data_IF_961204113577
#
_entry.id   IF_961204113577
#
_cell.length_a   1.000
_cell.length_b   1.000
_cell.length_c   1.000
_cell.angle_alpha   90.00
_cell.angle_beta   90.00
_cell.angle_gamma   90.00
#
_symmetry.space_group_name_H-M   'P 1'
#
loop_
_entity.id
_entity.type
_entity.pdbx_description
1 polymer ?
#
# COMPACT_ATOMS: atom_id res chain seq x y z
N UNK A 1 15.62 1.51 -7.30
CA UNK A 1 13.91 1.99 -7.80
C UNK A 1 14.34 1.54 -9.25
N UNK A 2 15.05 1.88 -9.76
CA UNK A 2 15.61 1.40 -11.29
C UNK A 2 15.89 0.08 -11.68
N UNK A 3 16.33 -0.60 -10.45
CA UNK A 3 16.30 -2.05 -10.19
C UNK A 3 15.22 -2.80 -10.72
N UNK A 4 14.13 -2.12 -10.36
CA UNK A 4 12.38 -2.88 -10.77
C UNK A 4 12.47 -2.10 -11.97
N UNK A 5 12.85 -1.29 -13.07
CA UNK A 5 12.33 -0.86 -14.27
C UNK A 5 12.66 -2.45 -15.24
N UNK A 6 13.38 -3.53 -14.58
CA UNK A 6 13.63 -4.97 -15.06
C UNK A 6 12.46 -6.05 -15.41
N UNK A 7 11.86 -5.49 -14.26
CA UNK A 7 10.49 -6.88 -13.63
C UNK A 7 9.56 -6.55 -14.34
N UNK A 8 9.10 -7.42 -15.27
CA UNK A 8 7.62 -7.45 -16.07
C UNK A 8 6.62 -7.39 -14.94
N UNK A 9 5.57 -6.08 -15.70
CA UNK A 9 4.40 -5.64 -14.84
C UNK A 9 4.86 -4.97 -13.95
N UNK A 10 6.15 -4.69 -13.34
CA UNK A 10 5.89 -3.68 -12.00
C UNK A 10 6.39 -2.14 -12.57
N UNK A 11 5.28 -1.44 -12.13
CA UNK A 11 5.13 0.00 -11.52
C UNK A 11 5.69 0.51 -10.32
N UNK A 12 7.02 1.05 -10.81
CA UNK A 12 7.62 1.53 -9.14
C UNK A 12 6.94 2.94 -8.64
N UNK A 13 6.76 3.66 -7.93
CA UNK A 13 6.70 4.28 -7.33
C UNK A 13 7.09 4.28 -5.54
N UNK A 14 7.81 5.43 -5.54
CA UNK A 14 8.79 6.25 -4.61
C UNK A 14 8.01 6.91 -3.46
N UNK A 15 7.88 5.99 -2.35
CA UNK A 15 7.61 6.34 -1.02
C UNK A 15 8.14 7.08 0.11
N UNK A 16 8.08 8.09 1.02
CA UNK A 16 9.27 7.70 1.96
C UNK A 16 8.86 7.05 3.46
N UNK A 17 9.69 6.44 4.02
CA UNK A 17 9.81 5.09 4.82
C UNK A 17 8.81 5.92 6.09
N UNK A 18 8.09 5.43 6.30
CA UNK A 18 6.92 5.56 8.01
C UNK A 18 7.32 4.03 8.97
N UNK A 19 6.76 4.83 10.21
CA UNK A 19 7.04 4.14 11.57
C UNK A 19 5.87 3.30 11.42
N UNK A 20 4.43 3.08 10.57
CA UNK A 20 3.41 2.50 10.77
C UNK A 20 2.60 2.04 9.31
N UNK A 21 2.34 0.77 9.12
CA UNK A 21 1.38 0.27 8.59
C UNK A 21 0.33 1.21 7.90
N UNK A 22 -0.45 1.81 8.69
CA UNK A 22 -1.80 2.48 8.07
C UNK A 22 -1.12 3.47 7.64
N UNK A 23 -0.17 4.36 8.30
CA UNK A 23 0.18 5.46 7.30
C UNK A 23 0.88 5.21 5.91
N UNK A 24 1.29 3.54 5.97
CA UNK A 24 2.07 3.68 4.49
C UNK A 24 0.92 2.83 3.34
N UNK A 25 0.22 2.19 3.92
CA UNK A 25 -1.53 1.66 3.20
C UNK A 25 -2.22 3.24 2.67
N UNK A 26 -2.48 4.35 3.59
CA UNK A 26 -2.90 5.01 3.17
C UNK A 26 -2.30 5.77 2.04
N UNK A 27 -0.88 6.06 1.97
CA UNK A 27 -0.39 7.39 1.34
C UNK A 27 -0.38 6.32 0.09
N UNK A 28 -0.33 5.02 -0.15
CA UNK A 28 0.29 4.29 -1.01
C UNK A 28 -1.16 4.53 -1.75
N UNK A 29 -2.52 3.63 -1.36
CA UNK A 29 -3.91 3.95 -2.08
C UNK A 29 -3.73 5.43 -2.51
N UNK A 30 -3.36 6.33 -1.31
CA UNK A 30 -3.70 7.74 -2.01
C UNK A 30 -3.05 8.17 -3.61
N UNK A 31 -1.94 7.59 -3.31
CA UNK A 31 -1.19 8.18 -4.66
C UNK A 31 -1.43 7.07 -5.73
N UNK A 32 -1.58 5.81 -5.98
CA UNK A 32 -2.15 5.09 -6.67
C UNK A 32 -3.25 5.18 -7.36
N UNK A 33 -4.58 5.80 -5.93
CA UNK A 33 -6.13 5.96 -6.60
C UNK A 33 -5.93 7.01 -7.77
N UNK A 34 -4.78 8.13 -7.65
CA UNK A 34 -4.49 9.21 -7.97
C UNK A 34 -4.25 9.19 -9.24
N UNK A 35 -3.32 8.61 -9.38
CA UNK A 35 -2.20 8.08 -10.80
C UNK A 35 -3.13 7.43 -12.06
N UNK A 36 -3.39 5.95 -11.51
CA UNK A 36 -4.14 4.86 -11.85
C UNK A 36 -5.53 5.32 -12.23
N UNK A 37 -6.32 5.87 -12.02
CA UNK A 37 -7.65 5.97 -11.97
C UNK A 37 -8.44 5.06 -11.47
N UNK A 38 -7.81 3.97 -10.08
CA UNK A 38 -8.80 3.57 -9.77
C UNK A 38 -9.97 3.74 -8.71
N UNK A 39 -10.98 3.03 -8.71
CA UNK A 39 -12.21 3.13 -8.20
C UNK A 39 -12.45 2.87 -6.60
N UNK A 40 -13.38 3.31 -5.77
CA UNK A 40 -13.44 2.50 -3.92
C UNK A 40 -13.87 1.17 -4.85
N UNK A 41 -14.63 0.64 -5.47
CA UNK A 41 -15.13 -0.54 -5.86
C UNK A 41 -13.83 -1.80 -5.99
N UNK A 42 -12.52 -0.90 -6.67
CA UNK A 42 -11.77 -2.15 -7.37
C UNK A 42 -10.98 -3.08 -6.26
N UNK A 43 -11.16 -4.28 -6.72
CA UNK A 43 -10.17 -5.16 -5.43
C UNK A 43 -8.91 -4.95 -5.56
N UNK A 44 -8.06 -4.79 -4.37
CA UNK A 44 -6.41 -4.75 -4.32
C UNK A 44 -5.60 -5.54 -3.31
N UNK A 45 -4.57 -6.25 -3.39
CA UNK A 45 -3.91 -7.34 -2.75
C UNK A 45 -2.54 -6.27 -2.15
N UNK A 46 -2.49 -5.70 -0.67
CA UNK A 46 -1.50 -5.55 -0.26
C UNK A 46 -0.42 -6.05 0.47
N UNK A 47 0.75 -5.97 -0.04
CA UNK A 47 1.74 -7.25 0.11
C UNK A 47 2.75 -6.15 1.14
N UNK A 48 3.16 -6.35 2.55
CA UNK A 48 4.33 -5.56 3.17
C UNK A 48 4.87 -6.79 3.84
N UNK A 49 6.24 -5.88 4.47
CA UNK A 49 6.27 -6.59 5.84
C UNK A 49 6.34 -5.52 7.05
N UNK A 50 5.97 -6.52 8.21
CA UNK A 50 6.37 -5.99 9.24
C UNK A 50 7.36 -5.18 9.92
N UNK A 51 6.72 -4.00 10.31
CA UNK A 51 7.86 -3.01 10.57
C UNK A 51 9.08 -3.29 11.25
N UNK A 52 9.01 -4.78 12.21
CA UNK A 52 10.26 -5.23 12.68
C UNK A 52 11.53 -6.32 12.00
N UNK A 53 11.96 -5.51 10.99
CA UNK A 53 13.01 -5.80 10.42
C UNK A 53 13.26 -6.24 9.34
N UNK A 54 14.07 -6.15 8.54
CA UNK A 54 14.46 -6.48 7.10
C UNK A 54 14.36 -8.22 6.55
N UNK A 55 13.20 -8.86 7.12
CA UNK A 55 12.48 -10.03 7.09
C UNK A 55 11.74 -10.76 5.81
N UNK A 56 11.43 -10.10 5.30
CA UNK A 56 10.78 -10.20 3.95
C UNK A 56 9.21 -9.69 3.78
N UNK A 57 8.48 -10.26 3.06
CA UNK A 57 7.19 -10.15 3.40
C UNK A 57 6.52 -10.48 4.66
N UNK A 58 5.86 -10.08 5.16
CA UNK A 58 4.67 -10.80 6.27
C UNK A 58 3.24 -10.48 6.61
N UNK A 59 2.72 -9.91 5.76
CA UNK A 59 1.94 -8.93 5.66
C UNK A 59 0.77 -9.02 4.41
N UNK A 60 -0.69 -9.13 4.15
CA UNK A 60 -1.09 -9.41 3.06
C UNK A 60 -2.55 -9.27 3.61
N UNK A 61 -3.03 -7.98 2.71
CA UNK A 61 -4.16 -7.45 3.42
C UNK A 61 -4.81 -7.21 1.59
N UNK A 62 -6.24 -8.17 1.97
CA UNK A 62 -6.98 -7.76 0.34
C UNK A 62 -8.47 -7.25 0.61
N UNK A 63 -8.64 -6.56 -0.39
CA UNK A 63 -9.84 -5.33 -0.31
C UNK A 63 -10.49 -4.49 -1.11
N UNK A 64 -11.27 -4.45 -1.22
CA UNK A 64 -11.69 -2.72 -1.98
C UNK A 64 -10.85 -1.55 -1.57
N UNK A 65 -10.54 -0.77 -2.34
CA UNK A 65 -9.78 1.04 -1.68
C UNK A 65 -11.30 1.52 -0.94
N UNK A 66 -12.25 1.42 -1.12
CA UNK A 66 -12.95 1.82 -0.34
C UNK A 66 -12.97 1.17 1.06
N UNK A 67 -12.95 -0.22 1.15
CA UNK A 67 -12.68 -0.33 2.58
C UNK A 67 -11.21 -0.52 3.17
N UNK A 68 -10.00 -0.72 2.30
CA UNK A 68 -8.84 -0.53 2.67
C UNK A 68 -8.83 1.31 3.32
N UNK A 69 -9.17 2.14 2.33
CA UNK A 69 -9.32 3.57 2.89
C UNK A 69 -9.98 3.72 4.19
N UNK A 70 -11.25 3.24 4.66
CA UNK A 70 -11.83 3.52 5.83
C UNK A 70 -11.08 2.63 6.83
N UNK A 71 -10.25 1.14 6.79
CA UNK A 71 -10.07 0.53 7.72
C UNK A 71 -8.69 1.11 8.34
N UNK A 72 -8.05 2.20 7.64
CA UNK A 72 -7.29 3.11 8.01
C UNK A 72 -7.50 4.61 8.46
N UNK A 73 -8.88 4.61 8.49
CA UNK A 73 -8.89 6.10 8.82
C UNK A 73 -9.48 5.64 10.71
N UNK A 74 -10.20 4.20 11.06
CA UNK A 74 -10.51 3.62 12.13
C UNK A 74 -9.45 3.94 12.72
N UNK A 75 -7.99 3.17 12.79
CA UNK A 75 -6.88 3.25 13.36
C UNK A 75 -6.47 4.37 13.50
N UNK A 76 -6.53 5.54 12.67
CA UNK A 76 -6.76 6.97 13.65
C UNK A 76 -7.01 7.25 14.89
N UNK A 77 -8.28 6.82 15.08
CA UNK A 77 -9.31 7.20 16.41
C UNK A 77 -8.88 6.80 17.59
N UNK A 78 -8.54 5.53 17.21
CA UNK A 78 -7.94 4.63 18.71
C UNK A 78 -6.93 4.79 19.29
#
# INVERSE_FOLDING_TARGET
MRELALSYGVYADYQETRNSIDQFIHIALRSLTSSYGLKGEDLVVVLAGNFFGKEGFSFIEVGTIQYLTDFVNITKEA
#
